data_IF_027061192104
#
_entry.id   IF_027061192104
#
_cell.length_a   1.000
_cell.length_b   1.000
_cell.length_c   1.000
_cell.angle_alpha   90.00
_cell.angle_beta   90.00
_cell.angle_gamma   90.00
#
_symmetry.space_group_name_H-M   'P 1'
#
loop_
_entity.id
_entity.type
_entity.pdbx_description
1 polymer ?
#
# COMPACT_ATOMS: atom_id res chain seq x y z
N UNK A 1 18.03 -1.63 17.62
CA UNK A 1 17.91 -2.50 16.55
C UNK A 1 17.61 -1.96 14.90
N UNK A 2 18.27 -1.76 13.80
CA UNK A 2 18.19 -1.60 12.68
C UNK A 2 16.73 -1.24 12.59
N UNK A 3 16.12 -0.65 11.34
CA UNK A 3 14.46 -0.54 11.44
C UNK A 3 14.54 -1.37 10.22
N UNK A 4 13.24 -2.57 10.51
CA UNK A 4 12.83 -3.67 8.96
C UNK A 4 11.91 -2.46 8.29
N UNK A 5 12.37 -2.37 6.66
CA UNK A 5 11.56 -1.88 5.78
C UNK A 5 10.62 -3.00 5.81
N UNK A 6 9.52 -2.83 5.81
CA UNK A 6 8.41 -4.06 5.68
C UNK A 6 7.96 -4.18 3.83
N UNK A 7 7.35 -5.24 3.56
CA UNK A 7 7.04 -5.12 2.35
C UNK A 7 5.67 -5.89 1.87
N UNK A 8 4.93 -5.17 0.89
CA UNK A 8 3.45 -5.56 0.63
C UNK A 8 3.67 -6.20 -1.11
N UNK A 9 3.33 -7.16 -1.22
CA UNK A 9 2.95 -7.89 -2.45
C UNK A 9 1.94 -6.80 -3.17
N UNK A 10 2.03 -6.64 -4.44
CA UNK A 10 0.43 -6.01 -5.10
C UNK A 10 -0.07 -7.37 -5.50
N UNK A 11 -1.28 -7.81 -4.90
CA UNK A 11 -1.95 -8.94 -4.92
C UNK A 11 -2.28 -9.09 -6.90
N UNK A 12 -2.82 -8.29 -7.01
CA UNK A 12 -3.66 -7.94 -8.41
C UNK A 12 -2.43 -8.55 -9.35
N UNK A 13 -1.45 -8.67 -8.88
CA UNK A 13 -0.02 -9.03 -9.93
C UNK A 13 0.36 -10.70 -9.89
N UNK A 14 -1.05 -10.96 -9.24
CA UNK A 14 -0.52 -12.95 -9.19
C UNK A 14 -0.80 -13.87 -10.54
N UNK A 15 0.07 -14.37 -11.10
CA UNK A 15 -0.13 -15.62 -11.78
C UNK A 15 -1.93 -16.39 -11.48
N UNK A 16 -2.46 -16.09 -12.04
CA UNK A 16 -3.93 -16.37 -11.37
C UNK A 16 -4.24 -18.46 -11.79
N UNK A 17 -3.06 -18.39 -12.59
CA UNK A 17 -2.85 -19.90 -12.93
C UNK A 17 -2.61 -21.02 -12.14
N UNK A 18 -1.48 -20.12 -10.78
CA UNK A 18 -0.51 -20.46 -10.17
C UNK A 18 -0.53 -19.99 -8.27
N UNK A 19 -2.05 -18.96 -8.42
CA UNK A 19 -1.87 -18.18 -7.50
C UNK A 19 -1.66 -19.22 -6.16
N UNK A 20 -2.16 -20.01 -5.86
CA UNK A 20 -2.40 -21.09 -4.75
C UNK A 20 -0.93 -21.04 -3.87
N UNK A 21 -0.49 -21.28 -4.61
CA UNK A 21 1.27 -21.29 -5.05
C UNK A 21 2.09 -19.86 -4.25
N UNK A 22 1.74 -19.27 -5.48
CA UNK A 22 2.28 -17.69 -5.31
C UNK A 22 1.61 -17.29 -3.65
N UNK A 23 0.53 -17.28 -3.04
CA UNK A 23 -0.11 -17.15 -2.09
C UNK A 23 0.59 -17.33 -0.97
N UNK A 24 0.61 -18.68 -0.35
CA UNK A 24 1.46 -19.69 0.49
C UNK A 24 2.98 -18.87 0.69
N UNK A 25 3.58 -18.73 -0.09
CA UNK A 25 5.27 -18.14 -0.29
C UNK A 25 4.64 -16.33 0.35
N UNK A 26 3.88 -16.09 -0.31
CA UNK A 26 3.81 -14.28 0.08
C UNK A 26 3.18 -14.16 1.78
N UNK A 27 2.48 -14.99 2.52
CA UNK A 27 1.81 -15.09 3.29
C UNK A 27 2.94 -15.37 4.41
N UNK A 28 3.44 -16.14 4.35
CA UNK A 28 4.70 -16.67 4.86
C UNK A 28 6.05 -15.42 5.11
N UNK A 29 6.10 -14.27 4.18
CA UNK A 29 7.01 -13.80 4.28
C UNK A 29 7.01 -12.28 4.02
N UNK A 30 5.68 -12.20 3.29
CA UNK A 30 5.16 -10.58 3.67
C UNK A 30 4.98 -10.01 5.28
N UNK A 31 4.85 -8.65 4.74
CA UNK A 31 4.04 -8.17 6.08
C UNK A 31 2.78 -7.89 5.61
N UNK A 32 2.54 -7.39 4.82
CA UNK A 32 1.17 -7.23 4.04
C UNK A 32 1.29 -7.55 2.82
N UNK A 33 -0.42 -7.80 2.60
CA UNK A 33 -0.99 -8.36 1.70
C UNK A 33 -1.67 -6.63 0.73
N UNK A 34 -0.96 -6.13 -0.11
CA UNK A 34 -1.56 -5.07 -1.37
C UNK A 34 -2.37 -5.12 -2.24
N UNK A 35 -3.85 -4.47 -1.76
CA UNK A 35 -4.87 -4.58 -2.60
C UNK A 35 -5.54 -3.30 -3.40
N UNK A 36 -5.19 -3.71 -4.52
CA UNK A 36 -5.06 -2.85 -5.78
C UNK A 36 -6.60 -2.17 -6.09
N UNK A 37 -7.57 -1.80 -5.81
CA UNK A 37 -9.04 -1.77 -5.81
C UNK A 37 -8.98 -0.94 -7.01
N UNK A 38 -9.32 -0.58 -8.19
CA UNK A 38 -9.57 0.42 -9.24
C UNK A 38 -11.08 0.57 -9.98
N UNK A 39 -11.41 1.16 -9.67
CA UNK A 39 -13.20 1.41 -10.29
C UNK A 39 -13.24 2.14 -11.76
N UNK A 40 -12.03 2.12 -12.49
CA UNK A 40 -12.23 2.47 -13.89
C UNK A 40 -13.01 4.47 -14.03
N UNK A 41 -12.79 5.06 -12.90
CA UNK A 41 -13.85 6.29 -13.03
C UNK A 41 -12.53 7.24 -12.20
N UNK A 42 -11.84 6.91 -10.76
CA UNK A 42 -10.93 7.68 -10.63
C UNK A 42 -9.46 7.28 -10.83
N UNK A 43 -9.17 6.04 -11.54
CA UNK A 43 -8.20 5.38 -12.38
C UNK A 43 -8.69 4.89 -13.54
N UNK A 44 -8.10 5.27 -14.99
CA UNK A 44 -8.55 4.62 -15.77
C UNK A 44 -7.86 3.41 -16.12
N UNK A 45 -8.13 2.33 -15.38
CA UNK A 45 -8.14 1.21 -14.86
C UNK A 45 -8.85 0.03 -14.00
N UNK A 46 -8.80 -0.90 -14.37
CA UNK A 46 -9.80 -2.24 -13.37
C UNK A 46 -8.80 -2.77 -12.83
N UNK A 47 -8.68 -3.01 -11.64
CA UNK A 47 -7.96 -3.76 -10.68
C UNK A 47 -8.66 -5.15 -10.09
N UNK A 48 -8.56 -5.55 -8.72
CA UNK A 48 -9.11 -6.67 -8.12
C UNK A 48 -9.96 -6.20 -7.18
N UNK A 49 -11.35 -7.05 -6.76
CA UNK A 49 -12.13 -6.71 -6.03
C UNK A 49 -12.21 -7.20 -5.07
N UNK A 50 -13.84 -7.19 -3.87
CA UNK A 50 -14.12 -7.29 -2.68
C UNK A 50 -13.95 -9.24 -2.63
N UNK A 51 -14.63 -9.48 -3.85
CA UNK A 51 -14.44 -11.32 -4.05
C UNK A 51 -12.83 -11.64 -4.11
N UNK A 52 -12.07 -10.79 -4.55
CA UNK A 52 -10.59 -11.01 -4.14
C UNK A 52 -9.95 -11.27 -2.68
N UNK A 53 -10.31 -10.25 -2.16
CA UNK A 53 -10.18 -10.53 -0.61
C UNK A 53 -11.26 -11.70 0.02
N UNK A 54 -12.05 -11.66 -0.25
CA UNK A 54 -12.82 -12.67 0.32
C UNK A 54 -12.58 -14.43 0.06
N UNK A 55 -11.87 -14.36 -1.03
CA UNK A 55 -11.44 -15.45 -0.79
C UNK A 55 -9.72 -16.03 -0.72
N UNK A 56 -9.39 -15.03 -0.09
CA UNK A 56 -8.12 -15.43 0.70
C UNK A 56 -8.44 -14.89 1.71
N UNK A 57 -9.28 -14.49 2.67
CA UNK A 57 -9.57 -14.01 4.11
C UNK A 57 -9.52 -15.43 5.03
N UNK A 58 -10.01 -16.36 4.71
CA UNK A 58 -9.67 -17.56 5.22
C UNK A 58 -8.24 -18.72 5.20
N UNK A 59 -7.81 -18.41 4.75
CA UNK A 59 -6.53 -18.82 3.59
C UNK A 59 -4.99 -18.08 3.79
N UNK A 60 -5.16 -16.55 4.62
CA UNK A 60 -3.88 -15.83 4.29
C UNK A 60 -3.66 -15.72 6.28
N UNK A 61 -3.15 -15.31 6.63
CA UNK A 61 -2.53 -14.85 8.41
C UNK A 61 -2.23 -13.02 8.24
N UNK A 62 -1.61 -13.23 7.01
CA UNK A 62 -1.31 -11.79 6.86
C UNK A 62 -2.07 -10.36 6.47
N UNK A 63 -1.61 -9.33 7.05
CA UNK A 63 -2.34 -8.58 7.05
C UNK A 63 -3.49 -7.82 5.55
N UNK A 64 -4.16 -8.33 5.06
CA UNK A 64 -4.68 -7.47 3.85
C UNK A 64 -5.01 -5.69 4.00
N UNK A 65 -4.52 -4.66 2.78
CA UNK A 65 -4.44 -3.51 2.99
C UNK A 65 -5.49 -3.51 1.38
N UNK A 66 -6.80 -2.89 1.69
CA UNK A 66 -7.53 -2.40 0.73
C UNK A 66 -7.47 -0.83 0.22
N UNK A 67 -6.50 -0.84 -0.88
CA UNK A 67 -6.50 0.33 -1.37
C UNK A 67 -6.95 0.71 -2.24
N UNK A 68 -8.14 1.72 -1.99
CA UNK A 68 -9.02 2.15 -2.58
C UNK A 68 -8.83 3.72 -3.64
N UNK A 69 -8.42 2.79 -4.74
CA UNK A 69 -8.29 3.89 -6.20
C UNK A 69 -9.41 4.41 -6.79
N UNK A 70 -10.91 4.36 -5.45
CA UNK A 70 -12.07 4.89 -6.38
C UNK A 70 -12.59 5.76 -5.73
N UNK A 71 -13.61 6.11 -6.35
CA UNK A 71 -14.52 7.30 -6.75
C UNK A 71 -14.96 7.90 -5.67
N UNK A 72 -15.82 6.93 -5.09
CA UNK A 72 -16.98 6.90 -3.88
C UNK A 72 -16.41 6.03 -2.54
N UNK A 73 -15.46 5.80 -2.17
CA UNK A 73 -15.06 5.04 -1.10
C UNK A 73 -15.95 4.47 -0.15
N UNK A 74 -16.71 5.33 0.49
CA UNK A 74 -17.80 6.06 1.45
C UNK A 74 -18.70 4.40 1.28
N UNK A 75 -18.84 4.42 -0.35
CA UNK A 75 -20.06 3.56 -0.56
C UNK A 75 -19.74 1.96 -0.10
N UNK A 76 -18.22 1.42 -0.15
CA UNK A 76 -18.18 0.34 -0.26
C UNK A 76 -17.04 -0.26 0.55
N UNK A 77 -16.88 0.78 2.35
CA UNK A 77 -16.39 0.45 3.25
C UNK A 77 -16.51 -0.71 4.09
N UNK A 78 -17.70 -1.13 4.35
CA UNK A 78 -18.42 -2.29 4.62
C UNK A 78 -18.17 -3.48 4.10
N UNK A 79 -18.48 -3.29 3.01
CA UNK A 79 -17.98 -4.54 1.37
C UNK A 79 -16.36 -5.30 1.80
N UNK A 80 -15.84 -4.10 1.99
CA UNK A 80 -13.97 -4.49 2.05
C UNK A 80 -13.89 -5.05 3.49
N UNK A 81 -14.40 -4.22 4.57
CA UNK A 81 -14.43 -5.17 6.00
C UNK A 81 -14.82 -6.31 6.13
N UNK A 82 -15.93 -6.51 5.82
CA UNK A 82 -16.68 -8.03 5.40
C UNK A 82 -16.07 -9.14 4.48
N UNK A 83 -15.51 -8.23 3.14
CA UNK A 83 -14.14 -9.57 2.78
C UNK A 83 -13.09 -9.71 3.26
N UNK A 84 -12.72 -8.82 4.24
CA UNK A 84 -11.46 -9.69 5.44
C UNK A 84 -10.53 -8.37 5.27
N UNK A 85 -10.36 -6.95 4.62
CA UNK A 85 -10.04 -5.94 4.62
C UNK A 85 -9.70 -5.74 6.21
N UNK A 86 -8.04 -5.79 6.65
CA UNK A 86 -7.27 -5.71 7.87
C UNK A 86 -7.12 -4.23 7.75
N UNK A 87 -7.04 -3.30 6.82
CA UNK A 87 -6.67 -1.91 6.25
C UNK A 87 -7.68 -1.32 4.76
N UNK A 88 -8.33 -0.22 5.38
CA UNK A 88 -8.91 0.40 4.14
C UNK A 88 -8.22 1.37 4.10
N UNK A 89 -7.67 1.92 3.07
CA UNK A 89 -6.48 2.76 2.22
C UNK A 89 -7.40 3.65 1.37
N UNK A 90 -8.37 4.45 1.46
CA UNK A 90 -9.08 5.37 0.61
C UNK A 90 -8.23 6.66 0.45
N UNK A 91 -7.74 7.18 -1.20
CA UNK A 91 -7.45 8.44 -1.24
C UNK A 91 -7.94 9.87 -0.69
N UNK A 92 -7.11 10.28 -0.07
CA UNK A 92 -7.87 11.77 0.36
C UNK A 92 -8.39 12.66 -0.09
N UNK A 93 -8.56 12.73 -1.63
CA UNK A 93 -8.97 13.47 -2.51
C UNK A 93 -10.66 13.12 -2.89
N UNK A 94 -10.71 11.42 -2.27
CA UNK A 94 -12.01 11.08 -2.53
C UNK A 94 -12.68 11.30 -1.52
N UNK A 95 -12.20 11.59 -0.08
CA UNK A 95 -13.19 11.89 1.52
C UNK A 95 -13.37 13.32 1.87
N UNK A 96 -12.49 14.25 1.09
CA UNK A 96 -12.19 15.62 2.11
C UNK A 96 -12.94 16.50 2.41
N UNK A 97 -14.52 15.64 1.99
CA UNK A 97 -15.67 16.52 2.27
C UNK A 97 -16.32 15.82 3.57
N UNK A 98 -15.52 14.33 3.92
CA UNK A 98 -16.49 13.59 5.13
C UNK A 98 -15.34 12.73 5.72
N UNK A 99 -13.65 13.22 5.76
CA UNK A 99 -12.76 12.76 6.00
C UNK A 99 -13.05 12.00 7.32
N UNK A 100 -13.24 12.31 8.61
CA UNK A 100 -13.69 12.15 10.05
C UNK A 100 -14.73 11.18 9.89
N UNK A 101 -15.58 11.09 9.33
CA UNK A 101 -16.73 10.48 9.31
C UNK A 101 -16.64 8.84 8.59
N UNK A 102 -15.63 8.83 7.69
CA UNK A 102 -14.80 8.09 6.86
C UNK A 102 -13.89 7.01 7.42
N UNK A 103 -12.91 7.98 8.48
CA UNK A 103 -11.93 7.62 9.06
C UNK A 103 -12.66 6.72 10.64
N UNK A 104 -13.96 7.26 10.93
CA UNK A 104 -14.16 6.51 12.28
C UNK A 104 -14.89 5.01 12.16
N UNK A 105 -15.75 5.68 10.66
CA UNK A 105 -16.58 4.31 9.94
C UNK A 105 -15.39 2.97 9.85
N UNK A 106 -14.39 3.22 9.42
CA UNK A 106 -13.14 2.44 9.17
C UNK A 106 -12.85 1.74 10.08
N UNK A 107 -12.64 2.28 11.54
CA UNK A 107 -12.60 1.70 12.46
C UNK A 107 -13.41 1.54 13.19
N UNK A 108 -14.53 1.30 13.07
CA UNK A 108 -16.22 1.03 14.08
C UNK A 108 -16.23 -0.40 12.29
N UNK A 109 -15.36 -0.56 11.88
CA UNK A 109 -15.94 -1.77 11.30
C UNK A 109 -14.56 -3.11 11.55
N UNK A 110 -13.88 -2.15 12.70
CA UNK A 110 -13.07 -3.19 13.04
C UNK A 110 -11.89 -2.98 12.23
N UNK A 111 -11.34 -2.20 11.10
CA UNK A 111 -10.35 -2.19 10.30
C UNK A 111 -9.37 -1.03 10.76
N UNK A 112 -8.20 -0.94 10.40
CA UNK A 112 -7.16 0.01 9.96
C UNK A 112 -7.54 1.18 8.96
N UNK A 113 -7.54 2.47 9.63
CA UNK A 113 -8.02 3.17 8.82
C UNK A 113 -6.39 4.19 8.15
N UNK A 114 -6.32 3.73 7.18
CA UNK A 114 -4.92 3.86 5.85
C UNK A 114 -5.59 5.47 5.35
N UNK A 115 -4.62 6.10 4.78
CA UNK A 115 -5.06 7.60 3.54
C UNK A 115 -3.29 7.04 2.74
N UNK A 116 -4.28 7.26 1.19
CA UNK A 116 -3.23 7.29 0.03
C UNK A 116 -3.21 8.85 -0.19
N UNK A 117 -2.00 9.62 -0.34
CA UNK A 117 -1.60 10.55 -0.96
C UNK A 117 -1.23 10.69 -3.08
N UNK A 118 -2.03 10.83 -3.77
CA UNK A 118 -1.15 11.33 -5.02
C UNK A 118 0.01 12.10 -4.79
N UNK A 119 0.92 12.45 -5.87
CA UNK A 119 2.45 12.72 -5.87
C UNK A 119 1.61 14.44 -5.58
N UNK A 120 0.84 14.90 -6.39
CA UNK A 120 0.55 16.31 -5.99
C UNK A 120 -0.15 16.46 -5.07
N UNK A 121 -1.06 15.83 -4.28
CA UNK A 121 -1.47 15.95 -3.41
C UNK A 121 -0.63 16.46 -1.61
N UNK A 122 -1.06 17.60 -1.21
CA UNK A 122 -0.61 18.09 -0.21
C UNK A 122 -0.59 18.03 0.72
N UNK A 123 0.60 17.19 1.90
CA UNK A 123 0.19 16.24 3.13
C UNK A 123 -0.75 17.29 4.47
N UNK A 124 -0.79 18.76 4.03
CA UNK A 124 -1.93 19.74 4.47
C UNK A 124 -3.53 19.16 4.40
N UNK A 125 -3.53 18.51 3.37
CA UNK A 125 -4.76 17.78 2.87
C UNK A 125 -5.13 17.01 4.49
N UNK A 126 -4.05 16.72 5.01
CA UNK A 126 -4.15 15.11 5.86
C UNK A 126 -4.26 15.87 7.31
N UNK A 127 -3.78 17.09 7.78
CA UNK A 127 -3.12 17.37 8.64
C UNK A 127 -3.62 17.18 10.00
N UNK A 128 -5.09 17.68 10.18
CA UNK A 128 -6.51 17.32 11.06
C UNK A 128 -6.85 16.54 11.35
N UNK A 129 -6.84 15.28 10.65
CA UNK A 129 -6.84 13.98 10.76
C UNK A 129 -5.85 12.66 10.81
N UNK A 130 -4.86 13.47 10.69
CA UNK A 130 -3.39 12.83 10.87
C UNK A 130 -3.62 11.68 11.69
N UNK A 131 -3.71 12.43 13.21
CA UNK A 131 -3.46 11.86 14.88
C UNK A 131 -4.74 10.51 14.55
N UNK A 132 -5.64 10.38 13.72
CA UNK A 132 -6.50 9.02 13.32
C UNK A 132 -5.77 8.28 12.86
N UNK A 133 -5.01 8.08 11.83
CA UNK A 133 -4.48 7.21 10.74
C UNK A 133 -3.82 6.51 11.21
N UNK A 134 -3.75 4.97 10.96
CA UNK A 134 -3.14 4.04 11.24
C UNK A 134 -1.71 4.01 9.66
N UNK A 135 -2.10 4.27 9.05
CA UNK A 135 -0.90 4.29 7.68
C UNK A 135 -1.56 5.10 6.89
N UNK A 136 -0.34 5.86 6.26
CA UNK A 136 0.05 6.48 5.01
C UNK A 136 0.21 6.67 4.51
N UNK A 137 -0.22 6.28 3.25
CA UNK A 137 0.66 5.88 1.72
C UNK A 137 1.07 7.17 0.89
N UNK A 138 2.28 7.37 0.13
CA UNK A 138 2.87 8.30 -0.42
C UNK A 138 3.01 7.40 -1.68
N UNK A 139 1.97 7.93 -3.12
CA UNK A 139 2.55 7.48 -4.01
C UNK A 139 3.61 8.24 -4.91
N UNK A 140 4.79 7.28 -5.50
CA UNK A 140 5.52 7.85 -5.73
C UNK A 140 5.63 7.58 -7.29
N UNK A 141 4.43 7.53 -7.90
CA UNK A 141 3.75 7.53 -9.22
C UNK A 141 2.51 7.96 -9.54
N UNK A 142 1.81 8.56 -10.16
CA UNK A 142 0.21 8.84 -10.10
C UNK A 142 -0.20 7.85 -10.47
N UNK A 143 -1.19 7.83 -9.49
CA UNK A 143 -1.94 6.16 -9.52
C UNK A 143 -2.62 5.61 -10.12
N UNK A 144 -3.09 4.46 -10.54
CA UNK A 144 -3.45 3.89 -11.48
C UNK A 144 -2.95 3.69 -13.07
N UNK A 145 -1.24 4.23 -12.82
CA UNK A 145 -0.66 3.50 -14.44
C UNK A 145 0.57 3.24 -13.95
N UNK A 146 0.66 1.76 -14.28
CA UNK A 146 1.91 1.11 -14.04
C UNK A 146 2.67 1.35 -14.87
N UNK A 147 4.30 1.16 -14.69
CA UNK A 147 5.74 1.61 -15.34
C UNK A 147 6.10 2.47 -15.78
N UNK A 148 5.45 3.38 -14.53
CA UNK A 148 6.13 5.00 -14.37
C UNK A 148 7.35 5.37 -14.03
N UNK A 149 7.80 5.98 -14.31
CA UNK A 149 9.01 6.79 -13.54
C UNK A 149 8.66 7.24 -12.19
N UNK A 150 9.19 6.55 -11.61
CA UNK A 150 9.50 7.32 -9.84
C UNK A 150 9.59 8.85 -9.84
N UNK A 151 9.12 9.40 -8.79
CA UNK A 151 8.68 10.48 -8.91
C UNK A 151 9.68 11.26 -7.68
N UNK A 152 10.85 11.06 -7.52
CA UNK A 152 11.87 11.28 -6.55
C UNK A 152 11.33 12.44 -5.55
N UNK A 153 10.86 13.61 -5.82
CA UNK A 153 10.17 14.86 -5.51
C UNK A 153 9.37 14.31 -3.84
N UNK A 154 8.34 12.65 -4.21
CA UNK A 154 7.84 12.49 -3.20
C UNK A 154 8.96 12.39 -2.01
N UNK A 155 9.93 11.62 -2.16
CA UNK A 155 10.92 11.94 -1.04
C UNK A 155 11.06 12.61 -0.12
N UNK A 156 10.79 14.04 -0.31
CA UNK A 156 10.48 15.05 0.65
C UNK A 156 9.08 15.21 1.35
N UNK A 157 8.13 14.60 0.91
CA UNK A 157 7.21 14.30 1.58
C UNK A 157 7.22 12.97 2.42
N UNK A 158 7.64 12.38 1.98
CA UNK A 158 8.00 10.91 2.83
C UNK A 158 8.94 11.45 4.55
N UNK A 159 10.16 12.56 4.13
CA UNK A 159 10.53 13.01 4.97
C UNK A 159 9.48 13.94 5.92
N UNK A 160 9.01 14.38 5.46
CA UNK A 160 8.09 15.85 6.01
C UNK A 160 7.33 15.02 7.00
N UNK A 161 6.36 14.20 6.69
CA UNK A 161 5.48 13.46 7.60
C UNK A 161 6.04 12.54 8.42
N UNK A 162 7.27 12.24 8.30
CA UNK A 162 8.31 11.79 9.40
C UNK A 162 8.27 12.59 9.82
N UNK A 163 8.63 13.61 9.92
CA UNK A 163 9.04 14.86 11.15
C UNK A 163 8.01 15.39 11.91
N UNK A 164 6.97 15.61 11.09
CA UNK A 164 5.38 15.60 11.53
C UNK A 164 5.05 14.23 12.42
N UNK A 165 5.17 12.76 12.39
CA UNK A 165 4.65 11.75 12.71
C UNK A 165 5.72 12.34 14.14
N UNK A 166 6.98 12.46 14.33
CA UNK A 166 7.84 12.65 15.62
C UNK A 166 7.60 13.87 16.65
N UNK A 167 7.60 14.86 15.31
CA UNK A 167 6.69 16.06 16.58
C UNK A 167 5.76 16.10 17.36
N UNK A 168 4.41 15.40 16.44
CA UNK A 168 2.96 15.05 17.20
C UNK A 168 2.83 13.61 18.36
N UNK A 169 4.33 13.41 18.01
CA UNK A 169 3.81 11.71 19.04
C UNK A 169 3.43 10.69 18.39
N UNK A 170 3.19 10.82 17.07
CA UNK A 170 2.23 9.87 16.12
C UNK A 170 2.84 8.66 15.98
N UNK A 171 2.12 7.15 15.26
CA UNK A 171 2.62 5.96 15.29
C UNK A 171 2.25 5.16 14.71
N UNK A 172 1.69 6.16 13.09
CA UNK A 172 0.99 5.85 11.93
C UNK A 172 2.44 4.86 11.03
N UNK A 173 2.22 3.88 10.37
CA UNK A 173 3.12 3.61 9.26
C UNK A 173 2.96 3.99 8.14
N UNK A 174 4.65 4.65 7.30
CA UNK A 174 4.49 5.49 6.11
C UNK A 174 5.08 4.16 5.27
N UNK A 175 3.97 4.53 3.95
CA UNK A 175 4.19 3.37 2.83
C UNK A 175 4.36 4.29 1.49
N UNK A 176 5.54 3.57 0.58
CA UNK A 176 5.56 4.11 -0.34
C UNK A 176 5.00 3.22 -1.57
N UNK A 177 4.49 3.52 -2.62
CA UNK A 177 4.05 2.84 -3.88
C UNK A 177 3.65 3.69 -4.78
N UNK A 178 4.05 2.44 -5.89
CA UNK A 178 4.48 3.13 -7.17
C UNK A 178 5.61 2.53 -7.99
N UNK A 179 5.90 1.81 -8.91
CA UNK A 179 7.05 1.58 -9.66
C UNK A 179 8.34 1.21 -8.90
N UNK A 180 7.96 0.21 -7.87
CA UNK A 180 9.14 0.18 -6.47
C UNK A 180 10.38 -0.44 -7.28
N UNK A 181 11.57 -1.02 -7.37
CA UNK A 181 12.58 -1.64 -7.38
C UNK A 181 13.87 -1.79 -6.90
N UNK A 182 14.79 -2.18 -7.27
CA UNK A 182 16.26 -2.26 -6.36
C UNK A 182 16.89 -0.50 -6.07
N UNK A 183 16.80 0.09 -7.29
CA UNK A 183 17.25 1.51 -6.76
C UNK A 183 16.69 2.38 -6.27
N UNK A 184 15.43 2.20 -5.89
CA UNK A 184 14.88 2.68 -5.03
C UNK A 184 14.94 2.26 -3.47
N UNK A 185 14.87 1.39 -3.43
CA UNK A 185 14.80 1.00 -2.06
C UNK A 185 15.77 1.62 -0.48
N UNK A 186 17.13 2.08 -0.81
CA UNK A 186 17.53 2.37 0.03
C UNK A 186 17.27 4.36 0.03
N UNK A 187 16.69 4.96 -1.34
CA UNK A 187 16.63 6.55 -1.23
C UNK A 187 15.07 6.41 0.20
N UNK A 188 13.94 5.40 -0.55
CA UNK A 188 13.05 5.30 0.75
C UNK A 188 13.16 4.87 2.11
N UNK A 189 14.05 4.34 2.31
CA UNK A 189 14.85 3.90 3.55
C UNK A 189 15.25 4.64 4.23
N UNK A 190 15.93 5.85 3.84
CA UNK A 190 16.54 6.67 4.13
C UNK A 190 15.19 8.21 4.38
N UNK A 191 14.57 7.97 3.68
CA UNK A 191 13.71 8.99 3.59
C UNK A 191 13.02 8.88 4.54
N UNK A 192 12.79 7.47 5.35
CA UNK A 192 12.19 7.02 6.28
C UNK A 192 10.19 6.27 6.19
N UNK A 193 10.33 6.10 5.11
CA UNK A 193 9.22 4.55 4.50
C UNK A 193 9.43 3.43 5.42
N UNK A 194 8.18 3.39 5.98
CA UNK A 194 8.42 1.98 7.25
C UNK A 194 8.15 0.83 6.40
N UNK A 195 7.59 1.07 5.09
CA UNK A 195 7.00 -0.37 3.99
C UNK A 195 7.09 -0.05 2.69
N UNK A 196 7.34 -0.63 1.73
CA UNK A 196 6.90 -0.79 0.26
C UNK A 196 5.82 -1.25 -0.62
N UNK A 197 5.25 -0.89 -1.27
CA UNK A 197 4.60 -1.72 -2.27
C UNK A 197 5.24 -2.56 -3.59
N UNK A 198 5.20 -3.86 -3.49
CA UNK A 198 6.04 -4.95 -4.34
C UNK A 198 5.32 -4.91 -5.48
N UNK A 199 5.08 -3.86 -6.80
CA UNK A 199 4.82 -4.34 -7.85
C UNK A 199 5.47 -4.85 -8.82
N UNK A 200 5.23 -5.41 -10.59
CA UNK A 200 5.99 -5.77 -11.30
C UNK A 200 7.13 -5.78 -11.09
N UNK A 201 8.09 -4.40 -11.15
CA UNK A 201 9.19 -4.37 -11.34
C UNK A 201 10.23 -4.52 -10.48
N UNK A 202 9.52 -5.05 -9.18
CA UNK A 202 10.47 -5.30 -7.85
C UNK A 202 10.03 -6.41 -7.24
N UNK A 203 8.87 -7.41 -8.23
CA UNK A 203 8.73 -8.87 -7.79
C UNK A 203 8.88 -9.64 -9.00
N UNK A 204 7.31 -9.45 -9.51
CA UNK A 204 6.55 -9.99 -10.51
C UNK A 204 7.72 -10.19 -12.03
N UNK A 205 8.08 -9.34 -12.45
CA UNK A 205 9.01 -9.71 -13.91
C UNK A 205 10.15 -10.12 -13.09
N UNK A 206 11.09 -10.50 -11.94
CA UNK A 206 12.11 -10.73 -11.50
C UNK A 206 12.74 -12.34 -12.36
N UNK A 207 12.21 -13.53 -12.20
CA UNK A 207 12.11 -14.32 -12.97
C UNK A 207 10.65 -14.87 -13.62
N UNK A 208 10.50 -15.83 -14.21
CA UNK A 208 9.42 -16.51 -14.45
C UNK A 208 8.63 -17.69 -13.51
N UNK A 209 9.48 -18.09 -12.67
CA UNK A 209 9.39 -18.97 -11.54
C UNK A 209 9.16 -18.03 -10.30
N UNK A 210 8.10 -18.28 -9.47
CA UNK A 210 8.05 -17.53 -8.52
C UNK A 210 8.93 -17.25 -7.28
N UNK A 211 9.27 -18.66 -7.12
CA UNK A 211 10.41 -18.79 -5.89
C UNK A 211 11.53 -18.04 -6.30
N UNK A 212 12.39 -18.47 -7.61
CA UNK A 212 12.93 -17.77 -7.88
C UNK A 212 13.02 -16.04 -7.84
N UNK A 213 11.82 -15.34 -8.42
CA UNK A 213 11.57 -14.34 -8.35
C UNK A 213 11.65 -13.63 -7.03
N UNK A 214 11.29 -14.40 -6.19
CA UNK A 214 11.16 -14.24 -4.58
C UNK A 214 12.33 -14.12 -4.27
N UNK A 215 13.68 -14.59 -4.29
CA UNK A 215 14.76 -14.79 -4.44
C UNK A 215 15.27 -13.62 -4.48
N UNK A 216 15.08 -13.34 -5.98
CA UNK A 216 16.25 -12.35 -6.28
C UNK A 216 15.31 -10.82 -5.95
N UNK A 217 13.97 -10.65 -5.91
CA UNK A 217 13.40 -9.86 -4.80
C UNK A 217 14.33 -9.16 -3.18
N UNK A 218 14.07 -10.52 -2.66
CA UNK A 218 14.60 -10.58 -0.94
C UNK A 218 16.40 -9.98 -1.32
N UNK A 219 17.11 -11.14 -2.25
CA UNK A 219 18.76 -10.22 -2.11
C UNK A 219 18.83 -9.06 -2.75
N UNK A 220 18.03 -8.19 -3.43
CA UNK A 220 18.33 -7.13 -4.16
C UNK A 220 17.88 -6.05 -2.85
N UNK A 221 16.85 -6.66 -1.90
CA UNK A 221 16.25 -5.18 -0.55
C UNK A 221 17.29 -5.95 0.37
N UNK A 222 18.08 -6.96 0.64
CA UNK A 222 19.28 -6.96 1.61
C UNK A 222 20.36 -5.94 1.25
N UNK A 223 20.70 -6.09 0.04
CA UNK A 223 21.91 -5.56 -0.45
C UNK A 223 21.50 -4.37 -0.12
N UNK A 224 20.46 -4.15 -0.59
CA UNK A 224 20.44 -1.85 -0.68
C UNK A 224 20.44 -1.77 0.54
N UNK A 225 20.10 -2.62 1.83
CA UNK A 225 19.84 -2.25 3.20
C UNK A 225 20.98 -2.25 4.31
N UNK A 226 21.92 -3.02 4.10
CA UNK A 226 23.12 -3.42 4.57
C UNK A 226 23.98 -2.37 3.76
#
# INVERSE_FOLDING_TARGET
MERKLMIAPSMGCCDLFDMERQVRIIDEKSDFLHMDIKDGVYVPSFGIGPEFLAALKDKVSTPMDAHLMIKHPQQYLETFAKAGAAYITPHTDCIEGDAFVTINKIKELGCKAGIALNPSVPLETIEYYLPLLDKVTIMIVDAGISGQKVIEQTYDKIRKLVKIREEKGLDFLIEADGSMNRDVYRSLYEAGADMVVLGPPALWNKADDFEEAWAIMENELESELN
#
